data_IF_798851050932
#
_entry.id   IF_798851050932
#
_cell.length_a   1.000
_cell.length_b   1.000
_cell.length_c   1.000
_cell.angle_alpha   90.00
_cell.angle_beta   90.00
_cell.angle_gamma   90.00
#
_symmetry.space_group_name_H-M   'P 1'
#
loop_
_entity.id
_entity.type
_entity.pdbx_description
1 polymer ?
#
# COMPACT_ATOMS: atom_id res chain seq x y z
N UNK A 1 6.08 -21.03 -19.29
CA UNK A 1 4.58 -20.28 -18.71
C UNK A 1 4.80 -18.84 -18.05
N UNK A 2 4.24 -18.05 -18.33
CA UNK A 2 4.62 -16.95 -18.20
C UNK A 2 3.62 -16.26 -16.78
N UNK A 3 3.79 -17.13 -15.17
CA UNK A 3 3.23 -16.70 -14.51
C UNK A 3 4.17 -15.30 -13.54
N UNK A 4 3.73 -14.20 -14.78
CA UNK A 4 4.43 -12.94 -14.42
C UNK A 4 3.14 -12.03 -13.10
N UNK A 5 1.93 -12.50 -13.04
CA UNK A 5 0.71 -11.62 -12.56
C UNK A 5 0.46 -12.11 -11.39
N UNK A 6 -0.01 -11.64 -10.53
CA UNK A 6 -0.23 -11.64 -8.94
C UNK A 6 -2.08 -11.31 -9.07
N UNK A 7 -3.12 -11.51 -9.00
CA UNK A 7 -4.52 -10.79 -8.93
C UNK A 7 -4.15 -10.65 -7.07
N UNK A 8 -4.54 -9.37 -6.82
CA UNK A 8 -5.23 -8.75 -5.85
C UNK A 8 -6.78 -8.59 -5.50
N UNK A 9 -7.26 -9.58 -4.09
CA UNK A 9 -8.64 -9.28 -3.88
C UNK A 9 -8.86 -7.79 -3.01
N UNK A 10 -7.83 -7.03 -2.39
CA UNK A 10 -7.73 -6.13 -1.64
C UNK A 10 -7.09 -4.82 -1.74
N UNK A 11 -7.45 -4.20 -2.19
CA UNK A 11 -6.78 -2.73 -2.31
C UNK A 11 -5.40 -2.36 -1.37
N UNK A 12 -4.15 -1.79 -2.50
CA UNK A 12 -2.79 -2.06 -1.62
C UNK A 12 -3.15 -0.63 -0.53
N UNK A 13 -2.64 -0.98 0.76
CA UNK A 13 -2.14 -0.28 1.35
C UNK A 13 -0.46 0.00 1.53
N UNK A 14 -0.42 1.56 1.53
CA UNK A 14 0.82 2.25 1.85
C UNK A 14 0.91 2.82 3.37
N UNK A 15 1.96 2.59 3.94
CA UNK A 15 2.00 3.37 5.56
C UNK A 15 1.38 2.47 6.33
N UNK A 16 0.53 1.83 6.55
CA UNK A 16 -0.65 1.25 7.05
C UNK A 16 -1.40 0.75 6.69
N UNK A 17 -2.13 -0.26 7.55
CA UNK A 17 -3.46 -1.09 7.36
C UNK A 17 -4.37 -0.80 8.26
N UNK A 18 -5.70 -0.82 7.85
CA UNK A 18 -7.03 -0.64 8.62
C UNK A 18 -7.27 -1.66 10.14
N UNK A 19 -6.72 -2.90 9.28
CA UNK A 19 -7.01 -4.06 10.31
C UNK A 19 -5.56 -4.95 10.07
N UNK A 20 -4.87 -4.53 11.01
CA UNK A 20 -3.03 -5.04 11.56
C UNK A 20 -3.18 -6.49 12.02
N UNK A 21 -4.44 -6.89 12.42
CA UNK A 21 -4.74 -7.91 13.45
C UNK A 21 -4.09 -9.36 12.82
N UNK A 22 -4.71 -9.53 11.47
CA UNK A 22 -4.85 -10.50 10.72
C UNK A 22 -3.58 -10.47 9.73
N UNK A 23 -2.86 -9.27 9.43
CA UNK A 23 -1.57 -9.02 8.97
C UNK A 23 -0.47 -9.54 9.85
N UNK A 24 -0.74 -9.19 10.77
CA UNK A 24 0.73 -9.07 11.89
C UNK A 24 1.42 -10.61 11.94
N UNK A 25 0.79 -11.93 11.08
CA UNK A 25 1.00 -12.78 11.46
C UNK A 25 1.76 -13.28 9.78
N UNK A 26 0.98 -12.36 8.91
CA UNK A 26 2.11 -12.63 7.58
C UNK A 26 3.18 -11.53 7.75
N UNK A 27 3.28 -10.49 7.67
CA UNK A 27 4.07 -9.19 7.69
C UNK A 27 5.37 -9.17 9.06
N UNK A 28 4.95 -9.81 10.06
CA UNK A 28 5.80 -9.52 11.42
C UNK A 28 5.71 -8.19 12.19
N UNK A 29 4.70 -7.61 11.60
CA UNK A 29 4.44 -6.14 12.39
C UNK A 29 3.62 -6.06 12.59
N UNK A 30 3.01 -5.11 13.89
CA UNK A 30 1.50 -4.50 14.19
C UNK A 30 1.74 -3.03 13.93
N UNK A 31 2.69 -2.51 13.86
CA UNK A 31 3.12 -0.83 13.70
C UNK A 31 3.02 -0.28 11.92
N UNK A 32 2.68 0.68 11.85
CA UNK A 32 2.60 1.15 10.60
C UNK A 32 4.02 1.42 10.09
N UNK A 33 4.70 2.14 9.18
CA UNK A 33 5.56 2.84 9.10
C UNK A 33 5.50 4.43 9.17
N UNK A 34 6.42 4.99 10.17
CA UNK A 34 6.54 6.19 10.71
C UNK A 34 7.95 6.56 10.14
N UNK A 35 7.41 7.60 8.93
CA UNK A 35 8.11 8.70 8.38
C UNK A 35 7.73 8.83 6.95
N UNK A 36 8.49 9.68 5.97
CA UNK A 36 8.16 9.81 4.53
C UNK A 36 8.42 9.39 3.82
N UNK A 37 6.96 8.73 2.76
CA UNK A 37 7.44 8.19 1.45
C UNK A 37 7.69 9.42 0.35
N UNK A 38 8.49 9.01 -0.21
CA UNK A 38 8.73 10.19 -1.65
C UNK A 38 8.12 9.77 -2.98
N UNK A 39 8.43 8.76 -3.17
CA UNK A 39 8.19 7.56 -4.61
C UNK A 39 7.70 6.21 -4.31
N UNK A 40 7.05 6.13 -5.23
CA UNK A 40 6.74 5.04 -5.53
C UNK A 40 6.55 4.11 -6.91
N UNK A 41 6.87 3.33 -7.04
CA UNK A 41 7.19 2.66 -8.90
C UNK A 41 6.64 1.15 -8.36
N UNK A 42 5.35 0.77 -8.90
CA UNK A 42 4.65 -0.56 -9.06
C UNK A 42 5.09 -1.32 -10.31
N UNK A 43 5.39 -2.18 -10.60
CA UNK A 43 5.24 -2.25 -12.72
C UNK A 43 5.79 -1.45 -13.51
N UNK A 44 6.78 -1.03 -13.02
CA UNK A 44 7.27 0.44 -13.97
C UNK A 44 6.87 1.53 -14.19
N UNK A 45 5.31 1.50 -12.92
CA UNK A 45 4.48 2.39 -13.38
C UNK A 45 5.28 3.23 -11.60
N UNK A 46 5.72 4.60 -12.31
CA UNK A 46 5.11 6.06 -11.09
C UNK A 46 3.45 5.92 -10.49
N UNK A 47 3.93 5.56 -9.52
CA UNK A 47 2.55 5.58 -8.54
C UNK A 47 2.41 7.45 -7.70
N UNK A 48 1.36 7.96 -8.15
CA UNK A 48 1.26 9.23 -7.31
C UNK A 48 1.00 9.28 -6.44
N UNK A 49 1.07 9.27 -4.75
CA UNK A 49 0.51 8.74 -3.75
C UNK A 49 -0.26 10.27 -2.92
N UNK A 50 -0.47 11.03 -3.90
CA UNK A 50 -1.13 12.06 -3.41
C UNK A 50 -2.79 12.02 -3.19
N UNK A 51 -3.71 12.46 -2.64
CA UNK A 51 -5.24 12.53 -2.23
C UNK A 51 -5.73 12.90 -4.43
N UNK A 52 -6.59 11.88 -4.29
CA UNK A 52 -7.37 12.11 -4.70
C UNK A 52 -8.09 13.53 -4.72
N UNK A 53 -8.46 13.89 -6.05
CA UNK A 53 -7.96 14.07 -7.63
C UNK A 53 -6.88 14.10 -7.85
N UNK A 54 -5.80 14.59 -7.13
CA UNK A 54 -4.51 15.04 -7.87
C UNK A 54 -3.46 13.91 -7.61
N UNK A 55 -3.90 13.02 -6.95
CA UNK A 55 -2.52 11.71 -7.07
C UNK A 55 -4.03 10.32 -7.65
N UNK A 56 -3.65 9.19 -6.94
CA UNK A 56 -3.78 7.94 -7.01
C UNK A 56 -4.38 7.57 -5.53
N UNK A 57 -4.12 8.24 -4.60
CA UNK A 57 -4.59 7.86 -3.50
C UNK A 57 -5.81 8.33 -2.90
N UNK A 58 -6.88 6.47 -2.80
CA UNK A 58 -7.91 6.80 -2.79
C UNK A 58 -8.78 7.34 -1.40
N UNK A 59 -7.79 6.46 -0.27
CA UNK A 59 -7.93 7.22 1.18
C UNK A 59 -7.21 6.83 1.71
N UNK A 60 -6.56 8.32 2.98
CA UNK A 60 -6.10 8.07 3.85
C UNK A 60 -6.51 7.70 5.33
N UNK A 61 -5.92 6.40 5.45
CA UNK A 61 -6.24 6.43 7.13
C UNK A 61 -5.08 7.21 7.88
N UNK A 62 -5.64 7.87 8.96
CA UNK A 62 -4.48 8.05 10.23
C UNK A 62 -4.83 7.16 10.89
N UNK A 63 -3.45 6.72 11.82
CA UNK A 63 -3.60 5.24 12.64
C UNK A 63 -2.47 5.52 13.93
#
# INVERSE_FOLDING_TARGET
>A
GQYTKITFRTPLFLGGAPNAYWLVRAVGTNRGFQGCMQSLTVNSKAIDIRPWPKGNALSGADI
#
